data_IF_638648651807
#
_entry.id   IF_638648651807
#
_cell.length_a   1.000
_cell.length_b   1.000
_cell.length_c   1.000
_cell.angle_alpha   90.00
_cell.angle_beta   90.00
_cell.angle_gamma   90.00
#
_symmetry.space_group_name_H-M   'P 1'
#
loop_
_entity.id
_entity.type
_entity.pdbx_description
1 polymer ?
#
# COMPACT_ATOMS: atom_id res chain seq x y z
N UNK A 1 -13.21 -16.32 -51.17
CA UNK A 1 -13.91 -15.31 -50.23
C UNK A 1 -14.36 -15.80 -48.76
N UNK A 2 -14.65 -16.97 -49.01
CA UNK A 2 -15.20 -17.49 -47.70
C UNK A 2 -14.07 -17.58 -46.40
N UNK A 3 -12.80 -17.55 -47.15
CA UNK A 3 -11.46 -17.80 -45.76
C UNK A 3 -10.93 -16.22 -45.68
N UNK A 4 -11.27 -15.53 -46.48
CA UNK A 4 -11.08 -13.72 -46.23
C UNK A 4 -12.03 -13.33 -45.13
N UNK A 5 -13.60 -13.87 -45.25
CA UNK A 5 -14.45 -13.52 -44.11
C UNK A 5 -13.64 -13.86 -42.81
N UNK A 6 -13.51 -15.24 -42.97
CA UNK A 6 -12.89 -15.51 -41.45
C UNK A 6 -12.05 -15.22 -40.89
N UNK A 7 -10.79 -14.91 -41.63
CA UNK A 7 -10.12 -14.05 -41.47
C UNK A 7 -10.25 -12.44 -40.52
N UNK A 8 -10.86 -12.02 -41.25
CA UNK A 8 -11.50 -10.59 -41.12
C UNK A 8 -12.10 -10.93 -39.29
N UNK A 9 -12.91 -11.66 -39.39
CA UNK A 9 -14.01 -12.02 -38.30
C UNK A 9 -13.40 -12.57 -37.13
N UNK A 10 -12.16 -12.94 -37.51
CA UNK A 10 -10.83 -13.35 -35.95
C UNK A 10 -10.06 -11.99 -35.67
N UNK A 11 -9.51 -11.58 -36.71
CA UNK A 11 -8.69 -10.17 -36.19
C UNK A 11 -10.04 -9.01 -35.90
N UNK A 12 -11.21 -9.19 -36.18
CA UNK A 12 -11.95 -7.91 -34.95
C UNK A 12 -11.99 -8.76 -33.51
N UNK A 13 -12.36 -9.20 -33.66
CA UNK A 13 -12.76 -10.47 -31.78
C UNK A 13 -11.20 -10.24 -31.45
N UNK A 14 -10.25 -10.61 -31.69
CA UNK A 14 -9.18 -10.34 -31.45
C UNK A 14 -8.56 -8.97 -31.13
N UNK A 15 -8.95 -7.92 -31.85
CA UNK A 15 -9.09 -6.63 -31.57
C UNK A 15 -10.11 -5.90 -30.34
N UNK A 16 -11.27 -6.41 -30.21
CA UNK A 16 -12.42 -6.52 -29.39
C UNK A 16 -11.93 -6.58 -27.87
N UNK A 17 -11.11 -8.00 -27.91
CA UNK A 17 -10.91 -8.41 -26.54
C UNK A 17 -9.37 -7.38 -26.38
N UNK A 18 -8.80 -7.14 -27.49
CA UNK A 18 -7.57 -6.15 -26.51
C UNK A 18 -8.01 -4.94 -25.75
N UNK A 19 -8.84 -4.28 -26.69
CA UNK A 19 -9.71 -3.33 -26.79
C UNK A 19 -10.23 -3.39 -25.18
N UNK A 20 -11.02 -4.07 -24.41
CA UNK A 20 -11.82 -4.53 -23.50
C UNK A 20 -10.73 -4.23 -22.34
N UNK A 21 -9.79 -5.55 -22.83
CA UNK A 21 -8.57 -5.16 -21.47
C UNK A 21 -7.55 -3.93 -21.53
N UNK A 22 -7.35 -3.54 -21.95
CA UNK A 22 -7.48 -1.56 -21.60
C UNK A 22 -8.30 -0.73 -21.15
N UNK A 23 -9.37 -1.18 -21.46
CA UNK A 23 -10.38 -0.40 -20.64
C UNK A 23 -10.98 -0.29 -19.19
N UNK A 24 -10.36 -2.15 -19.09
CA UNK A 24 -10.60 -2.41 -17.32
C UNK A 24 -9.33 -1.98 -16.36
N UNK A 25 -7.96 -1.24 -17.13
CA UNK A 25 -6.97 -0.91 -16.55
C UNK A 25 -7.20 0.44 -16.09
N UNK A 26 -7.84 1.06 -17.01
CA UNK A 26 -8.06 2.00 -17.07
C UNK A 26 -9.09 2.20 -15.99
N UNK A 27 -10.55 1.36 -16.48
CA UNK A 27 -11.39 2.02 -15.13
C UNK A 27 -11.28 1.53 -13.59
N UNK A 28 -10.12 1.14 -13.25
CA UNK A 28 -9.52 0.98 -11.91
C UNK A 28 -8.79 1.43 -11.22
N UNK A 29 -7.80 2.71 -12.03
CA UNK A 29 -7.14 3.37 -11.49
C UNK A 29 -7.74 5.05 -11.36
N UNK A 30 -8.78 4.71 -12.58
CA UNK A 30 -9.70 6.03 -12.47
C UNK A 30 -10.44 6.87 -11.44
N UNK A 31 -10.82 5.42 -10.44
CA UNK A 31 -11.90 5.39 -9.42
C UNK A 31 -11.62 6.51 -8.65
N UNK A 32 -10.51 7.61 -8.83
CA UNK A 32 -10.72 8.55 -7.85
C UNK A 32 -11.51 8.99 -7.44
N UNK A 33 -12.43 9.39 -6.87
CA UNK A 33 -13.65 9.85 -5.64
C UNK A 33 -12.84 10.50 -5.13
N UNK A 34 -13.22 11.98 -4.89
CA UNK A 34 -12.51 13.01 -3.82
C UNK A 34 -11.90 12.01 -2.63
N UNK A 35 -11.03 12.04 -2.59
CA UNK A 35 -10.48 11.71 -0.95
C UNK A 35 -11.22 12.39 -0.02
N UNK A 36 -12.04 11.58 0.70
CA UNK A 36 -13.13 12.04 1.81
C UNK A 36 -12.47 12.86 3.12
N UNK A 37 -10.86 12.02 3.55
CA UNK A 37 -10.55 12.49 4.28
C UNK A 37 -9.44 13.54 4.25
N UNK A 38 -9.11 14.07 2.87
CA UNK A 38 -7.88 15.01 2.51
C UNK A 38 -7.85 16.09 3.52
N UNK A 39 -8.44 16.82 4.61
CA UNK A 39 -8.38 17.49 4.93
C UNK A 39 -7.71 17.03 6.62
N UNK A 40 -7.47 15.68 6.77
CA UNK A 40 -7.10 15.13 8.10
C UNK A 40 -6.07 14.26 7.33
N UNK A 41 -5.59 14.25 6.43
CA UNK A 41 -4.62 13.57 5.45
C UNK A 41 -2.98 13.85 6.59
N UNK A 42 -2.44 12.47 7.31
CA UNK A 42 -1.28 13.13 7.29
C UNK A 42 -0.03 11.92 6.61
N UNK A 43 1.23 12.96 6.75
CA UNK A 43 1.97 12.74 5.44
C UNK A 43 3.53 13.46 6.24
N UNK A 44 4.46 12.92 5.53
CA UNK A 44 5.93 13.06 5.88
C UNK A 44 6.66 13.06 7.13
N UNK A 45 6.85 13.92 7.90
CA UNK A 45 7.95 13.71 9.36
C UNK A 45 6.23 13.55 10.32
N UNK A 46 5.14 14.28 10.08
CA UNK A 46 3.89 14.24 10.96
C UNK A 46 3.69 12.86 10.85
N UNK A 47 3.04 12.47 9.52
CA UNK A 47 3.11 10.51 9.71
C UNK A 47 3.92 9.92 10.18
N UNK A 48 5.15 10.47 9.94
CA UNK A 48 5.82 9.29 10.93
C UNK A 48 6.26 9.38 12.14
N UNK A 49 6.18 10.59 13.00
CA UNK A 49 5.86 10.91 13.77
C UNK A 49 4.84 10.43 15.19
N UNK A 50 3.46 10.44 14.05
CA UNK A 50 2.17 9.99 14.94
C UNK A 50 2.16 8.33 14.62
N UNK A 51 2.83 7.39 13.51
CA UNK A 51 2.89 6.01 13.98
C UNK A 51 3.74 5.98 14.93
N UNK A 52 4.97 6.48 15.42
CA UNK A 52 5.94 6.11 15.83
C UNK A 52 5.75 6.34 17.33
N UNK A 53 4.42 6.87 17.75
CA UNK A 53 4.43 7.37 19.18
C UNK A 53 3.29 6.15 19.52
N UNK A 54 3.27 5.14 18.74
CA UNK A 54 2.48 3.78 18.74
C UNK A 54 0.92 3.76 19.54
N UNK A 55 0.22 4.82 19.16
CA UNK A 55 -1.08 5.06 19.53
C UNK A 55 -1.98 5.41 18.02
N UNK A 56 -2.97 4.24 17.65
CA UNK A 56 -4.03 4.29 16.84
C UNK A 56 -4.21 2.75 16.34
N UNK A 57 -4.68 2.83 15.09
CA UNK A 57 -5.13 1.48 14.48
C UNK A 57 -4.32 1.49 13.01
N UNK A 58 -3.42 0.40 13.26
CA UNK A 58 -2.43 -0.30 12.33
C UNK A 58 -3.02 -1.49 11.50
N UNK A 59 -3.32 -1.64 10.33
CA UNK A 59 -3.34 -2.13 9.54
C UNK A 59 -2.64 -2.47 8.72
N UNK A 60 -2.31 -3.91 7.97
CA UNK A 60 -1.20 -4.07 6.72
C UNK A 60 -2.17 -5.31 5.69
N UNK A 61 -2.49 -4.61 4.74
CA UNK A 61 -3.34 -5.64 3.26
C UNK A 61 -2.02 -5.97 2.36
N UNK A 62 -1.89 -7.77 2.02
CA UNK A 62 -1.22 -8.27 1.40
C UNK A 62 -2.07 -8.90 0.34
N UNK A 63 -1.82 -9.68 -0.40
CA UNK A 63 -2.26 -10.00 -1.62
C UNK A 63 -1.87 -12.00 -1.47
N UNK A 64 -2.97 -12.43 -1.10
CA UNK A 64 -2.59 -14.11 -1.34
C UNK A 64 -2.00 -14.30 -2.77
N UNK A 65 -1.65 -15.72 -2.78
CA UNK A 65 -1.31 -15.92 -4.00
C UNK A 65 -2.36 -16.43 -5.04
N UNK A 66 -3.82 -16.71 -4.83
CA UNK A 66 -5.28 -16.69 -5.35
C UNK A 66 -5.64 -15.22 -5.81
N UNK A 67 -4.80 -14.75 -5.62
CA UNK A 67 -4.89 -13.43 -5.57
C UNK A 67 -6.31 -12.10 -4.82
N UNK A 68 -6.56 -12.99 -3.39
CA UNK A 68 -7.55 -12.55 -2.90
C UNK A 68 -6.79 -11.94 -1.67
N UNK A 69 -7.53 -10.53 -1.62
CA UNK A 69 -6.85 -9.73 0.20
C UNK A 69 -6.37 -10.69 1.59
N UNK A 70 -5.47 -10.52 1.78
CA UNK A 70 -5.14 -10.43 3.31
C UNK A 70 -4.97 -9.48 3.89
N UNK A 71 -5.42 -9.05 5.03
CA UNK A 71 -5.76 -8.25 5.95
C UNK A 71 -5.52 -8.13 7.40
N UNK A 72 -4.91 -7.91 8.09
CA UNK A 72 -4.09 -8.17 9.70
C UNK A 72 -3.98 -6.36 10.21
N UNK A 73 -4.54 -6.60 11.76
CA UNK A 73 -3.60 -5.48 12.31
C UNK A 73 -1.74 -6.04 13.01
N UNK A 74 -1.00 -5.20 12.17
CA UNK A 74 -0.05 -5.28 12.35
C UNK A 74 0.78 -3.82 12.98
N UNK A 75 1.34 -3.42 14.41
CA UNK A 75 1.79 -2.15 14.39
C UNK A 75 3.14 -2.49 13.73
N UNK A 76 3.38 -1.28 12.97
CA UNK A 76 4.77 -0.79 12.27
C UNK A 76 5.06 0.44 12.89
N UNK A 77 6.25 0.36 12.50
CA UNK A 77 7.38 1.99 12.47
C UNK A 77 7.55 2.21 11.16
N UNK A 78 7.81 4.11 11.19
CA UNK A 78 8.33 4.39 10.07
C UNK A 78 9.62 5.08 10.25
N UNK A 79 10.44 5.11 9.61
CA UNK A 79 11.98 5.50 9.97
C UNK A 79 12.12 6.43 8.45
N UNK A 80 13.19 7.27 8.66
CA UNK A 80 13.56 8.29 7.57
C UNK A 80 15.33 8.06 7.13
N UNK A 81 15.69 7.86 5.67
CA UNK A 81 16.80 7.58 5.36
C UNK A 81 16.97 8.85 4.02
N UNK A 82 17.61 9.41 3.93
CA UNK A 82 18.61 10.14 2.48
C UNK A 82 16.28 10.51 2.03
N UNK A 83 16.13 11.32 2.71
CA UNK A 83 14.45 12.00 2.27
C UNK A 83 13.74 10.96 1.53
N UNK A 84 13.68 9.94 1.83
CA UNK A 84 13.01 8.52 1.56
C UNK A 84 12.00 8.12 3.30
N UNK A 85 11.18 7.34 3.05
CA UNK A 85 10.46 6.75 4.38
C UNK A 85 10.80 5.38 4.06
N UNK A 86 10.21 4.74 5.02
CA UNK A 86 10.57 2.97 4.27
C UNK A 86 9.92 2.79 6.41
N UNK A 87 8.77 1.51 5.54
CA UNK A 87 8.28 1.12 6.88
C UNK A 87 9.18 -0.02 7.53
N UNK A 88 9.10 -0.15 8.93
CA UNK A 88 9.47 -0.99 9.85
C UNK A 88 8.28 -2.09 10.37
N UNK A 89 8.39 -3.25 9.67
CA UNK A 89 7.63 -4.60 10.11
C UNK A 89 8.27 -5.49 11.17
N UNK A 90 7.65 -5.73 12.32
CA UNK A 90 8.32 -7.28 12.64
C UNK A 90 7.07 -8.26 12.72
N UNK A 91 7.25 -9.13 11.62
CA UNK A 91 6.05 -9.70 11.02
C UNK A 91 6.68 -11.30 12.06
N UNK A 92 5.85 -12.08 12.51
CA UNK A 92 6.22 -13.60 12.69
C UNK A 92 5.72 -14.86 11.70
N UNK A 93 6.21 -15.76 11.81
CA UNK A 93 5.70 -16.70 11.11
C UNK A 93 4.23 -16.71 10.43
N UNK A 94 3.61 -16.32 9.65
CA UNK A 94 2.00 -15.86 9.55
C UNK A 94 1.81 -15.49 7.51
N UNK A 95 0.96 -15.83 7.50
CA UNK A 95 0.29 -15.34 5.81
C UNK A 95 0.40 -14.19 5.43
N UNK A 96 0.56 -13.31 6.26
CA UNK A 96 1.19 -11.45 5.52
C UNK A 96 2.88 -11.95 5.29
N UNK A 97 3.35 -12.62 5.97
CA UNK A 97 5.04 -12.17 6.20
C UNK A 97 5.31 -13.04 4.32
N UNK A 98 4.56 -14.57 4.34
CA UNK A 98 4.76 -15.21 3.37
C UNK A 98 4.54 -14.46 2.08
N UNK A 99 3.10 -13.66 2.11
CA UNK A 99 2.68 -12.61 1.15
C UNK A 99 3.55 -11.66 0.26
N UNK A 100 4.55 -11.34 1.71
CA UNK A 100 5.87 -9.68 1.59
C UNK A 100 6.91 -10.63 1.18
N UNK A 101 7.52 -11.76 1.50
CA UNK A 101 8.53 -12.37 1.23
C UNK A 101 8.39 -12.95 -0.75
N UNK A 102 6.64 -13.10 -0.91
CA UNK A 102 6.82 -13.86 -2.44
C UNK A 102 6.48 -12.42 -3.01
N UNK A 103 5.61 -11.01 -3.01
CA UNK A 103 5.34 -10.42 -3.51
C UNK A 103 5.92 -9.23 -3.62
N UNK A 104 6.81 -8.86 -2.35
CA UNK A 104 7.41 -7.75 -2.29
C UNK A 104 6.91 -6.37 -2.09
N UNK A 105 5.17 -6.20 -2.26
CA UNK A 105 4.44 -5.03 -1.78
C UNK A 105 3.32 -5.28 -0.92
N UNK A 106 3.04 -4.16 -0.41
CA UNK A 106 1.57 -4.21 0.49
C UNK A 106 0.88 -2.72 0.55
N UNK A 107 -0.01 -2.69 0.94
CA UNK A 107 -0.51 -1.46 1.89
C UNK A 107 -0.76 -1.38 3.29
N UNK A 108 -0.05 -0.63 4.03
CA UNK A 108 0.01 -0.10 5.47
C UNK A 108 -1.66 0.98 5.78
N UNK A 109 -2.37 0.73 6.74
CA UNK A 109 -3.16 1.84 7.02
C UNK A 109 -2.52 2.52 8.39
N UNK A 110 -2.82 3.54 8.63
CA UNK A 110 -2.98 3.80 9.79
C UNK A 110 -3.66 4.80 10.08
N UNK A 111 -4.40 4.96 11.37
CA UNK A 111 -5.79 6.05 11.90
C UNK A 111 -5.32 6.67 13.47
N UNK A 112 -4.98 7.65 13.42
CA UNK A 112 -4.84 8.32 14.54
C UNK A 112 -5.73 8.58 15.71
N UNK A 113 -5.28 7.70 16.67
CA UNK A 113 -6.30 8.21 18.01
C UNK A 113 -7.23 9.28 17.80
N UNK A 114 -8.58 9.35 18.02
CA UNK A 114 -9.55 10.65 17.49
C UNK A 114 -8.57 11.57 18.99
N UNK A 115 -8.65 11.24 20.09
CA UNK A 115 -8.14 11.84 21.07
C UNK A 115 -6.71 12.99 20.84
N UNK A 116 -5.70 12.47 19.63
CA UNK A 116 -4.46 12.57 19.38
C UNK A 116 -5.05 13.83 18.14
N UNK A 117 -6.05 13.04 17.55
CA UNK A 117 -6.67 14.14 16.25
C UNK A 117 -6.60 15.45 16.17
N UNK A 118 -7.02 15.70 17.52
CA UNK A 118 -7.46 17.51 17.90
C UNK A 118 -8.75 18.17 16.99
N UNK A 119 -9.36 17.59 16.72
CA UNK A 119 -10.27 18.23 16.17
C UNK A 119 -11.53 18.21 15.87
N UNK A 120 -12.77 19.32 16.39
CA UNK A 120 -14.07 19.52 16.04
C UNK A 120 -14.80 18.53 14.50
N UNK A 121 -13.93 17.76 13.88
CA UNK A 121 -14.39 17.78 13.05
C UNK A 121 -15.77 16.92 12.87
N UNK A 122 -16.81 16.32 11.85
CA UNK A 122 -17.57 15.31 12.20
C UNK A 122 -17.53 14.34 11.75
N UNK A 123 -16.27 13.62 11.49
CA UNK A 123 -15.35 12.20 11.43
C UNK A 123 -14.23 12.55 12.12
N UNK A 124 -13.78 12.39 13.19
CA UNK A 124 -12.32 12.59 13.95
C UNK A 124 -11.48 11.82 13.35
N UNK A 125 -11.06 11.26 12.24
CA UNK A 125 -10.26 10.37 11.66
C UNK A 125 -9.03 11.07 10.85
N UNK A 126 -7.96 11.10 11.38
CA UNK A 126 -6.30 11.38 10.65
C UNK A 126 -5.78 10.24 10.43
N UNK A 127 -4.95 10.35 9.31
CA UNK A 127 -3.97 9.21 8.91
C UNK A 127 -3.71 9.15 8.25
N UNK A 128 -3.65 8.02 7.16
CA UNK A 128 -3.11 7.56 5.63
C UNK A 128 -2.96 6.15 5.44
N UNK A 129 -3.16 6.21 4.23
CA UNK A 129 -3.05 5.15 3.01
C UNK A 129 -1.72 4.97 2.89
N UNK A 130 -0.82 4.18 3.10
CA UNK A 130 0.56 3.94 2.62
C UNK A 130 1.16 2.70 1.85
N UNK A 131 1.31 3.15 0.65
CA UNK A 131 1.91 2.16 0.08
C UNK A 131 3.54 1.43 0.21
N UNK A 132 3.82 0.40 -0.13
CA UNK A 132 4.98 -0.06 0.21
C UNK A 132 5.46 -1.43 -0.65
N UNK A 133 7.01 -0.99 -0.69
CA UNK A 133 7.57 -2.30 -1.27
C UNK A 133 9.08 -2.66 -1.23
N UNK A 134 9.39 -3.81 -1.40
CA UNK A 134 10.63 -4.69 -0.99
C UNK A 134 12.07 -3.14 -1.28
N UNK A 135 12.49 -3.33 -0.34
CA UNK A 135 14.03 -2.28 -0.46
C UNK A 135 14.48 -2.77 -2.33
N UNK A 136 14.80 -2.10 -3.26
CA UNK A 136 15.75 -2.29 -4.49
C UNK A 136 17.21 -3.12 -3.94
N UNK A 137 17.90 -2.33 -2.70
CA UNK A 137 18.85 -2.84 -2.24
C UNK A 137 19.03 -3.12 -1.10
N UNK A 138 18.78 -4.74 -0.72
CA UNK A 138 18.63 -5.16 0.76
C UNK A 138 19.61 -5.03 1.70
N UNK A 139 20.71 -4.49 1.24
CA UNK A 139 21.96 -4.16 2.28
C UNK A 139 21.17 -2.60 2.67
N UNK A 140 20.47 -2.02 2.49
CA UNK A 140 20.13 -0.69 3.38
C UNK A 140 19.67 -1.07 4.76
N UNK A 141 18.77 -2.66 4.54
CA UNK A 141 18.26 -2.75 5.80
C UNK A 141 18.76 -3.00 7.08
N UNK A 142 20.11 -3.29 6.53
CA UNK A 142 20.97 -3.05 7.87
C UNK A 142 21.09 -1.56 8.50
N UNK A 143 21.51 -0.67 7.40
CA UNK A 143 21.73 0.88 8.21
C UNK A 143 20.01 1.70 8.74
N UNK A 144 19.17 0.67 7.81
CA UNK A 144 17.89 1.41 8.86
C UNK A 144 17.67 0.36 10.00
N UNK A 145 18.09 -0.59 10.26
CA UNK A 145 17.58 -1.15 11.72
C UNK A 145 18.82 -0.77 12.74
N UNK A 146 19.17 0.52 12.53
CA UNK A 146 20.08 1.48 13.65
C UNK A 146 19.49 0.90 15.10
N UNK A 147 18.21 0.17 15.44
CA UNK A 147 17.65 -0.15 17.19
C UNK A 147 18.28 -1.71 16.91
N UNK A 148 18.68 -2.65 15.91
CA UNK A 148 19.12 -3.73 16.52
C UNK A 148 18.02 -4.64 16.39
N UNK A 149 16.99 -4.68 15.56
CA UNK A 149 15.55 -5.28 16.54
C UNK A 149 15.74 -6.65 15.56
N UNK A 150 15.70 -8.05 16.10
CA UNK A 150 15.85 -8.87 15.65
C UNK A 150 14.26 -9.36 14.43
N UNK A 151 14.58 -10.25 13.19
CA UNK A 151 13.45 -10.12 12.51
C UNK A 151 12.37 -9.38 11.65
N UNK A 152 13.33 -7.41 11.87
CA UNK A 152 12.38 -6.93 11.10
C UNK A 152 12.81 -6.80 9.51
N UNK A 153 11.81 -6.75 8.97
CA UNK A 153 11.23 -6.26 7.64
C UNK A 153 11.36 -5.29 7.30
N UNK A 154 12.27 -4.42 5.86
CA UNK A 154 11.83 -3.08 5.93
C UNK A 154 11.81 -3.06 4.65
N UNK A 155 10.70 -2.24 4.29
CA UNK A 155 10.53 -1.34 3.00
C UNK A 155 10.13 -0.10 2.65
N UNK A 156 10.26 0.16 1.35
CA UNK A 156 10.21 1.26 0.75
C UNK A 156 8.70 2.11 0.65
N UNK A 157 8.36 2.92 1.45
CA UNK A 157 7.26 3.67 0.73
C UNK A 157 6.95 4.49 -0.40
N UNK A 158 6.34 4.08 -1.11
CA UNK A 158 6.04 4.69 -2.71
C UNK A 158 5.23 5.55 -2.58
N UNK A 159 3.62 5.28 -1.87
CA UNK A 159 2.55 6.52 -2.02
C UNK A 159 1.98 6.61 -0.44
N UNK A 160 1.73 7.71 0.07
CA UNK A 160 0.82 8.10 0.72
C UNK A 160 -0.22 8.93 0.19
N UNK A 161 -1.34 8.40 0.68
CA UNK A 161 -3.03 9.16 0.47
C UNK A 161 -3.65 9.06 1.54
N UNK A 162 -4.33 10.26 1.94
CA UNK A 162 -5.65 10.02 2.36
C UNK A 162 -6.52 8.46 2.97
N UNK A 163 -7.03 8.74 4.12
CA UNK A 163 -7.49 7.24 4.42
C UNK A 163 -8.58 6.96 3.30
N UNK A 164 -9.26 8.15 3.16
CA UNK A 164 -10.81 7.39 1.93
C UNK A 164 -11.39 8.63 1.54
#
# INVERSE_FOLDING_TARGET
MKNLLKIFALVCLLLSVMAMSAMAEDAVSSASVADFYADAALSGDELMNAINAFSGTYLVSTTNPDGTPNTAFFIFSMVKHNDKYYLQLGLAENQSKANLEANGEGLAVYAANPDVAGGAKPYPVSGARIWFKALEDPSLAETLNASGRPGAMFFEVTEIRPLG
#
